data_IF_258866274291
#
_entry.id   IF_258866274291
#
_cell.length_a   1.000
_cell.length_b   1.000
_cell.length_c   1.000
_cell.angle_alpha   90.00
_cell.angle_beta   90.00
_cell.angle_gamma   90.00
#
_symmetry.space_group_name_H-M   'P 1'
#
loop_
_entity.id
_entity.type
_entity.pdbx_description
1 polymer ?
#
# COMPACT_ATOMS: atom_id res chain seq x y z
N UNK A 1 -19.77 -18.41 -4.48
CA UNK A 1 -19.70 -19.72 -5.43
C UNK A 1 -18.61 -20.97 -5.16
N UNK A 2 -17.60 -20.30 -4.82
CA UNK A 2 -16.68 -21.56 -4.39
C UNK A 2 -17.67 -22.59 -3.67
N UNK A 3 -17.88 -22.13 -2.35
CA UNK A 3 -18.49 -23.12 -1.32
C UNK A 3 -19.76 -23.96 -2.55
N UNK A 4 -20.41 -23.76 -3.20
CA UNK A 4 -21.05 -24.87 -3.95
C UNK A 4 -20.72 -26.26 -4.26
N UNK A 5 -19.39 -25.82 -4.92
CA UNK A 5 -18.14 -26.58 -5.36
C UNK A 5 -17.65 -27.84 -4.78
N UNK A 6 -18.11 -27.88 -3.47
CA UNK A 6 -17.07 -28.36 -2.72
C UNK A 6 -17.82 -29.26 -2.07
N UNK A 7 -19.42 -29.58 -2.32
CA UNK A 7 -20.65 -30.33 -2.07
C UNK A 7 -20.72 -31.12 -2.68
N UNK A 8 -20.75 -31.11 -4.21
CA UNK A 8 -21.09 -32.50 -4.82
C UNK A 8 -20.53 -33.41 -5.63
N UNK A 9 -19.05 -32.94 -5.75
CA UNK A 9 -17.98 -33.63 -6.70
C UNK A 9 -16.84 -33.65 -6.26
N UNK A 10 -16.53 -34.59 -5.40
CA UNK A 10 -15.29 -35.15 -4.68
C UNK A 10 -14.03 -34.20 -5.48
N UNK A 11 -13.62 -32.67 -5.00
CA UNK A 11 -12.44 -31.45 -5.37
C UNK A 11 -12.49 -31.98 -6.86
N UNK A 12 -12.91 -31.94 -7.63
CA UNK A 12 -12.51 -32.27 -9.19
C UNK A 12 -13.42 -31.77 -9.65
N UNK A 13 -13.06 -30.31 -10.45
CA UNK A 13 -13.80 -29.11 -11.39
C UNK A 13 -13.25 -30.12 -12.78
N UNK A 14 -14.78 -30.39 -13.73
CA UNK A 14 -14.51 -30.26 -15.14
C UNK A 14 -14.21 -28.90 -15.59
N UNK A 15 -13.52 -28.90 -17.04
CA UNK A 15 -13.48 -27.39 -17.46
C UNK A 15 -14.67 -26.89 -18.07
N UNK A 16 -15.55 -27.19 -17.86
CA UNK A 16 -16.75 -26.36 -18.23
C UNK A 16 -17.41 -25.58 -17.23
N UNK A 17 -17.62 -26.82 -15.81
CA UNK A 17 -17.62 -26.00 -14.43
C UNK A 17 -16.56 -24.94 -14.00
N UNK A 18 -15.28 -25.48 -14.44
CA UNK A 18 -14.21 -24.10 -13.91
C UNK A 18 -14.75 -22.98 -14.58
N UNK A 19 -14.89 -22.72 -16.34
CA UNK A 19 -15.06 -21.94 -16.75
C UNK A 19 -16.17 -20.95 -16.43
N UNK A 20 -16.96 -21.89 -15.72
CA UNK A 20 -18.17 -20.89 -15.39
C UNK A 20 -17.76 -19.91 -13.99
N UNK A 21 -17.24 -20.77 -12.88
CA UNK A 21 -16.54 -19.68 -12.00
C UNK A 21 -15.73 -19.29 -11.85
N UNK A 22 -14.81 -19.42 -13.22
CA UNK A 22 -14.07 -17.70 -12.97
C UNK A 22 -14.58 -17.11 -14.00
N UNK A 23 -15.27 -17.15 -14.82
CA UNK A 23 -16.18 -16.34 -15.77
C UNK A 23 -16.40 -14.63 -15.22
N UNK A 24 -16.52 -14.24 -13.93
CA UNK A 24 -16.90 -13.57 -13.22
C UNK A 24 -15.11 -12.31 -12.80
N UNK A 25 -14.20 -13.41 -12.73
CA UNK A 25 -13.43 -12.93 -12.21
C UNK A 25 -12.18 -13.21 -12.99
N UNK A 26 -12.44 -13.69 -14.20
CA UNK A 26 -11.32 -14.14 -15.14
C UNK A 26 -9.77 -12.84 -15.56
N UNK A 27 -10.37 -12.16 -15.50
CA UNK A 27 -9.39 -10.55 -16.01
C UNK A 27 -8.64 -10.44 -14.73
N UNK A 28 -8.78 -10.46 -13.16
CA UNK A 28 -7.70 -10.63 -12.07
C UNK A 28 -7.06 -12.22 -11.79
N UNK A 29 -7.58 -12.89 -12.23
CA UNK A 29 -7.17 -14.45 -11.98
C UNK A 29 -6.46 -14.54 -13.66
N UNK A 30 -6.33 -14.16 -14.29
CA UNK A 30 -5.37 -14.04 -16.02
C UNK A 30 -4.38 -12.54 -15.02
N UNK A 31 -4.26 -11.84 -14.62
CA UNK A 31 -3.53 -11.59 -14.60
C UNK A 31 -2.42 -11.62 -13.02
N UNK A 32 -2.92 -12.94 -12.09
CA UNK A 32 -2.74 -13.26 -11.26
C UNK A 32 -1.61 -14.44 -11.51
N UNK A 33 -2.38 -15.15 -12.18
CA UNK A 33 -1.82 -16.23 -13.42
C UNK A 33 -0.20 -15.79 -14.31
N UNK A 34 -0.47 -14.89 -14.87
CA UNK A 34 0.70 -14.75 -15.52
C UNK A 34 1.71 -13.97 -14.73
N UNK A 35 1.78 -13.61 -13.79
CA UNK A 35 2.74 -12.75 -12.92
C UNK A 35 2.52 -11.07 -13.51
N UNK A 36 1.45 -11.08 -13.52
CA UNK A 36 1.67 -9.77 -13.62
C UNK A 36 0.96 -8.94 -12.57
N UNK A 37 0.57 -9.00 -11.78
CA UNK A 37 0.84 -8.42 -10.62
C UNK A 37 1.77 -7.19 -10.40
N UNK A 38 2.34 -6.58 -9.60
CA UNK A 38 3.03 -5.05 -9.03
C UNK A 38 4.48 -6.11 -8.37
N UNK A 39 3.95 -7.03 -7.70
CA UNK A 39 4.97 -8.22 -7.41
C UNK A 39 5.01 -9.22 -7.43
N UNK A 40 5.90 -9.84 -8.84
CA UNK A 40 5.78 -11.14 -9.49
C UNK A 40 5.73 -12.13 -8.63
N UNK A 41 7.18 -12.67 -8.30
CA UNK A 41 7.45 -13.71 -7.24
C UNK A 41 7.25 -12.83 -5.62
N UNK A 42 5.66 -13.29 -5.79
CA UNK A 42 5.54 -12.39 -3.76
C UNK A 42 5.79 -13.63 -3.18
N UNK A 43 5.95 -14.76 -3.14
CA UNK A 43 6.71 -15.46 -2.05
C UNK A 43 8.20 -15.46 -1.71
N UNK A 44 8.74 -14.94 -2.80
CA UNK A 44 10.23 -14.83 -2.44
C UNK A 44 10.50 -13.12 -1.58
N UNK A 45 9.53 -12.30 -2.17
CA UNK A 45 9.65 -11.27 -1.84
C UNK A 45 9.31 -10.86 0.31
N UNK A 46 7.91 -12.17 0.35
CA UNK A 46 7.18 -12.35 1.39
C UNK A 46 8.51 -12.78 2.66
N UNK A 47 9.43 -14.23 2.16
CA UNK A 47 10.25 -14.65 2.82
C UNK A 47 11.47 -13.42 3.54
N UNK A 48 11.60 -12.71 2.37
CA UNK A 48 12.34 -11.18 2.60
C UNK A 48 12.02 -10.33 3.80
N UNK A 49 10.64 -10.54 3.62
CA UNK A 49 9.76 -9.62 4.82
C UNK A 49 9.86 -10.01 6.28
N UNK A 50 9.91 -11.60 6.35
CA UNK A 50 9.95 -12.42 7.42
C UNK A 50 11.36 -12.27 7.96
N UNK A 51 12.14 -12.26 7.38
CA UNK A 51 13.47 -11.80 7.86
C UNK A 51 14.01 -10.94 8.55
N UNK A 52 13.71 -9.29 7.46
CA UNK A 52 13.41 -8.42 8.33
C UNK A 52 12.62 -8.02 9.53
N UNK A 53 11.42 -8.66 9.70
CA UNK A 53 10.51 -8.73 10.76
C UNK A 53 11.16 -9.58 12.01
N UNK A 54 11.74 -10.60 11.56
CA UNK A 54 12.38 -11.61 12.61
C UNK A 54 14.09 -10.38 13.54
N UNK A 55 14.35 -10.06 11.96
CA UNK A 55 15.64 -9.02 12.68
C UNK A 55 15.07 -7.77 13.73
N UNK A 56 14.21 -7.26 13.63
CA UNK A 56 13.48 -6.18 14.21
C UNK A 56 13.24 -6.77 15.59
N UNK A 57 12.52 -7.95 15.85
CA UNK A 57 12.36 -8.29 16.81
C UNK A 57 13.12 -8.40 17.57
N UNK A 58 14.55 -8.84 17.11
CA UNK A 58 15.41 -8.82 18.23
C UNK A 58 15.16 -7.61 19.20
N UNK A 59 15.18 -6.20 18.68
CA UNK A 59 15.26 -4.97 19.08
C UNK A 59 15.05 -5.03 20.39
N UNK A 60 15.26 -4.91 22.05
CA UNK A 60 14.71 -4.64 23.45
C UNK A 60 14.71 -3.55 23.73
N UNK A 61 14.89 -2.20 22.89
CA UNK A 61 14.71 -0.80 23.40
C UNK A 61 13.35 -0.17 23.02
N UNK A 62 13.21 0.98 24.03
CA UNK A 62 12.37 2.06 23.82
C UNK A 62 11.33 1.96 25.07
N UNK A 63 10.25 2.87 25.23
CA UNK A 63 9.30 2.64 26.09
C UNK A 63 7.55 2.80 26.07
N UNK A 64 6.98 2.14 26.23
CA UNK A 64 5.51 2.11 26.08
C UNK A 64 5.11 3.38 26.62
N UNK A 65 4.14 4.61 25.59
CA UNK A 65 3.59 5.37 26.05
C UNK A 65 2.95 5.14 27.20
N UNK A 66 3.18 6.49 28.47
CA UNK A 66 2.04 6.04 29.52
C UNK A 66 1.88 7.00 29.75
N UNK A 67 1.39 8.20 29.52
CA UNK A 67 0.79 9.42 29.65
C UNK A 67 -1.07 9.13 29.75
N UNK A 68 -1.16 8.30 29.36
CA UNK A 68 -2.65 7.69 29.63
C UNK A 68 -2.98 6.19 30.01
N UNK A 69 -3.49 5.88 31.02
CA UNK A 69 -3.77 4.19 31.38
C UNK A 69 -3.84 3.35 30.14
N UNK A 70 -4.69 3.59 29.23
CA UNK A 70 -5.11 2.69 28.42
C UNK A 70 -3.69 2.14 27.36
N UNK A 71 -2.71 3.66 27.22
CA UNK A 71 -1.68 2.91 26.20
C UNK A 71 -0.39 2.47 27.43
N UNK A 72 -0.59 2.98 28.47
CA UNK A 72 0.06 2.29 29.61
C UNK A 72 -0.06 0.61 29.95
N UNK A 73 -1.64 0.55 29.55
CA UNK A 73 -1.24 -1.16 29.31
C UNK A 73 -1.10 -2.09 28.44
N UNK A 74 -0.29 -1.52 27.47
CA UNK A 74 0.07 -1.92 26.17
C UNK A 74 0.88 -3.03 26.03
N UNK A 75 0.68 -4.29 25.60
CA UNK A 75 2.07 -4.76 25.91
C UNK A 75 3.48 -5.00 25.10
N UNK A 76 4.52 -4.69 25.53
CA UNK A 76 5.87 -4.18 25.55
C UNK A 76 6.25 -5.15 24.06
N UNK A 77 5.90 -6.81 24.16
CA UNK A 77 6.57 -7.75 23.45
C UNK A 77 5.81 -7.79 22.24
N UNK A 78 4.65 -6.55 21.95
CA UNK A 78 3.68 -6.83 20.67
C UNK A 78 4.49 -6.86 19.67
N UNK A 79 4.68 -7.28 18.49
CA UNK A 79 5.20 -6.93 17.23
C UNK A 79 4.45 -7.53 16.00
N UNK A 80 3.52 -6.71 15.41
CA UNK A 80 3.60 -7.39 13.82
C UNK A 80 3.54 -6.46 12.72
N UNK A 81 3.83 -6.84 11.46
CA UNK A 81 3.59 -6.24 10.34
C UNK A 81 2.52 -6.82 8.93
N UNK A 82 2.25 -6.21 8.58
CA UNK A 82 0.91 -6.68 7.68
C UNK A 82 1.19 -5.62 6.12
N UNK A 83 1.25 -6.35 5.13
CA UNK A 83 1.27 -5.51 3.92
C UNK A 83 0.29 -6.02 3.03
N UNK A 84 -0.28 -5.00 1.87
CA UNK A 84 -0.80 -5.29 1.11
C UNK A 84 -0.31 -4.30 -0.34
N UNK A 85 -0.53 -4.85 -1.70
CA UNK A 85 0.12 -4.65 -2.34
C UNK A 85 -0.80 -3.79 -3.26
N UNK A 86 -0.78 -2.91 -4.43
CA UNK A 86 -1.78 -1.91 -5.24
C UNK A 86 -2.83 -2.98 -6.09
N UNK A 87 -2.52 -4.50 -6.27
CA UNK A 87 -3.31 -5.56 -6.44
C UNK A 87 -3.74 -6.47 -6.28
N UNK A 88 -4.07 -6.10 -4.50
CA UNK A 88 -4.45 -7.00 -3.75
C UNK A 88 -3.42 -7.87 -2.86
N UNK A 89 -2.44 -8.47 -2.73
CA UNK A 89 -1.39 -9.32 -2.44
C UNK A 89 -1.27 -8.47 -1.48
N UNK A 90 -1.15 -10.02 -0.25
CA UNK A 90 -1.22 -9.77 1.36
C UNK A 90 -0.56 -10.60 1.67
N UNK A 91 0.44 -9.79 2.77
CA UNK A 91 1.39 -10.79 3.42
C UNK A 91 1.28 -10.02 4.88
N UNK A 92 0.93 -11.10 6.13
CA UNK A 92 1.22 -10.62 7.32
C UNK A 92 2.10 -11.28 8.15
N UNK A 93 2.90 -11.04 9.42
CA UNK A 93 3.89 -11.91 10.25
C UNK A 93 3.38 -10.95 11.34
N UNK A 94 3.61 -11.85 12.35
CA UNK A 94 3.55 -12.10 14.37
C UNK A 94 2.51 -11.14 14.35
N UNK A 95 1.90 -10.57 15.46
CA UNK A 95 0.81 -10.14 16.29
C UNK A 95 -0.23 -8.52 14.92
N UNK A 96 -0.72 -9.54 14.06
CA UNK A 96 -1.19 -8.74 13.00
C UNK A 96 -2.62 -8.39 13.69
N UNK A 97 -3.38 -9.48 14.24
CA UNK A 97 -4.83 -9.17 14.22
C UNK A 97 -5.21 -8.49 15.62
N UNK A 98 -4.26 -8.18 16.36
CA UNK A 98 -4.28 -7.37 17.56
C UNK A 98 -4.75 -5.62 17.24
N UNK A 99 -6.59 -5.86 17.84
CA UNK A 99 -6.41 -4.09 17.41
C UNK A 99 -6.23 -3.35 18.19
N UNK A 100 -5.44 -2.01 17.31
CA UNK A 100 -4.89 -0.73 18.50
C UNK A 100 -5.65 0.28 17.99
N UNK A 101 -5.47 1.40 18.77
CA UNK A 101 -5.99 2.87 18.32
C UNK A 101 -5.60 3.28 17.06
N UNK A 102 -5.29 4.12 16.07
CA UNK A 102 -4.67 4.84 14.97
C UNK A 102 -4.20 5.73 15.76
N UNK A 103 -4.55 6.45 16.52
CA UNK A 103 -4.15 7.59 17.53
C UNK A 103 -3.55 8.84 15.92
N UNK A 104 -2.42 9.23 15.74
CA UNK A 104 -1.58 10.03 14.79
C UNK A 104 -1.21 9.57 13.93
N UNK A 105 -1.90 8.49 13.31
CA UNK A 105 -2.18 7.51 11.93
C UNK A 105 -3.43 7.83 10.86
N UNK A 106 -4.35 8.58 11.83
CA UNK A 106 -5.44 8.97 11.26
C UNK A 106 -5.33 10.73 10.39
N UNK A 107 -4.54 11.31 11.48
CA UNK A 107 -4.29 12.57 10.92
C UNK A 107 -4.52 12.74 9.11
N UNK A 108 -3.44 11.83 8.87
CA UNK A 108 -3.10 11.80 7.29
C UNK A 108 -4.41 11.40 6.29
N UNK A 109 -5.28 10.24 7.00
CA UNK A 109 -6.70 10.46 6.28
C UNK A 109 -7.60 10.92 6.12
N UNK A 110 -7.83 11.48 7.54
CA UNK A 110 -8.92 13.13 8.04
C UNK A 110 -8.69 13.68 6.94
N UNK A 111 -6.69 14.38 6.33
CA UNK A 111 -6.36 15.47 5.52
C UNK A 111 -7.00 15.21 4.40
N UNK A 112 -7.00 13.38 3.73
CA UNK A 112 -7.04 13.24 2.40
C UNK A 112 -8.64 13.22 1.91
N UNK A 113 -9.47 12.88 3.08
CA UNK A 113 -10.82 13.10 2.65
C UNK A 113 -11.07 14.66 3.00
N UNK A 114 -10.82 15.06 3.79
CA UNK A 114 -10.70 17.01 4.15
C UNK A 114 -10.40 17.12 2.30
N UNK A 115 -9.25 17.36 2.23
CA UNK A 115 -9.30 17.50 0.48
C UNK A 115 -10.31 17.50 -0.56
N UNK A 116 -10.38 15.66 -0.04
CA UNK A 116 -11.36 15.28 -1.59
C UNK A 116 -12.82 16.10 -0.93
N UNK A 117 -12.92 16.56 0.10
CA UNK A 117 -14.16 16.88 -0.34
C UNK A 117 -14.44 18.09 -0.37
N UNK A 118 -13.31 19.03 -0.20
CA UNK A 118 -13.60 20.56 -0.14
C UNK A 118 -12.61 21.41 -1.28
N UNK A 119 -11.56 20.40 -1.63
CA UNK A 119 -10.67 20.48 -2.65
C UNK A 119 -9.14 21.72 -1.74
N UNK A 120 -7.78 21.28 -2.28
CA UNK A 120 -7.00 21.98 -1.82
C UNK A 120 -6.68 23.19 -1.71
N UNK A 121 -7.23 24.29 -2.14
CA UNK A 121 -6.98 25.66 -2.04
C UNK A 121 -8.10 26.15 -0.84
N UNK A 122 -9.41 25.64 -0.53
CA UNK A 122 -10.52 25.61 0.57
C UNK A 122 -9.28 25.27 1.74
N UNK A 123 -8.93 24.03 1.99
CA UNK A 123 -8.35 22.99 3.05
C UNK A 123 -7.26 23.86 3.81
N UNK A 124 -6.37 24.87 2.90
CA UNK A 124 -4.56 25.21 2.75
C UNK A 124 -4.75 26.53 2.89
N UNK A 125 -6.54 27.53 3.22
CA UNK A 125 -6.47 28.61 4.05
C UNK A 125 -6.41 28.28 5.30
N UNK A 126 -6.70 27.26 5.90
CA UNK A 126 -6.77 26.82 7.51
C UNK A 126 -5.25 26.34 8.04
N UNK A 127 -5.01 25.61 7.00
CA UNK A 127 -3.37 24.80 7.52
C UNK A 127 -2.50 24.65 6.71
N UNK A 128 -0.86 24.90 6.71
CA UNK A 128 -0.03 25.02 6.17
C UNK A 128 0.40 24.01 5.68
N UNK A 129 1.19 24.03 4.62
CA UNK A 129 2.23 22.84 3.87
C UNK A 129 3.49 22.07 4.15
N UNK A 130 4.21 22.85 5.12
CA UNK A 130 5.63 22.90 4.99
C UNK A 130 5.52 22.14 6.85
N UNK A 131 6.98 21.56 6.71
CA UNK A 131 7.31 20.94 8.33
C UNK A 131 7.69 22.76 9.05
N UNK A 132 7.63 21.97 10.35
CA UNK A 132 7.54 23.32 11.22
C UNK A 132 9.01 23.76 11.69
N UNK A 133 9.81 22.45 11.36
CA UNK A 133 11.79 22.65 12.05
C UNK A 133 11.44 22.85 13.45
N UNK A 134 10.55 22.54 14.30
CA UNK A 134 10.83 22.88 15.77
C UNK A 134 10.01 21.24 16.17
N UNK A 135 10.43 21.66 17.25
CA UNK A 135 10.51 20.21 18.36
C UNK A 135 8.24 20.21 18.05
N UNK A 136 7.50 18.28 17.68
CA UNK A 136 6.64 18.64 17.88
C UNK A 136 5.91 18.80 18.84
N UNK A 137 6.81 19.41 20.36
CA UNK A 137 6.61 19.68 21.28
C UNK A 137 5.75 21.10 21.87
N UNK A 138 5.95 21.83 20.65
CA UNK A 138 5.94 23.47 20.62
C UNK A 138 4.90 23.96 20.17
N UNK A 139 3.85 24.76 20.90
CA UNK A 139 2.92 25.77 20.76
C UNK A 139 3.24 26.63 19.92
N UNK A 140 3.21 26.72 18.36
CA UNK A 140 3.40 27.53 17.44
C UNK A 140 2.91 27.36 16.18
N UNK A 141 2.47 28.20 15.30
CA UNK A 141 1.65 28.34 14.28
C UNK A 141 3.21 29.08 13.15
N UNK A 142 2.87 29.24 11.89
CA UNK A 142 3.50 29.64 11.02
C UNK A 142 3.21 31.10 10.66
N UNK A 143 4.27 31.85 10.03
CA UNK A 143 4.06 33.49 9.82
C UNK A 143 3.07 33.74 9.29
N UNK A 144 1.85 33.15 8.78
CA UNK A 144 0.94 33.47 8.12
C UNK A 144 -0.33 33.48 9.29
N UNK A 145 0.02 32.59 10.80
CA UNK A 145 -0.76 32.67 12.23
C UNK A 145 -1.89 31.29 11.84
N UNK A 146 -1.48 30.35 10.97
CA UNK A 146 -1.83 29.06 10.92
C UNK A 146 -1.51 27.71 11.69
N UNK A 147 -1.45 26.85 11.57
CA UNK A 147 -0.85 25.67 11.93
C UNK A 147 0.14 25.16 10.81
N UNK A 148 1.69 24.94 11.31
CA UNK A 148 2.11 24.70 10.10
C UNK A 148 1.86 23.33 9.26
N UNK A 149 1.08 22.18 9.60
CA UNK A 149 0.78 21.00 8.84
C UNK A 149 -0.17 20.15 9.49
N UNK A 150 -1.33 19.34 8.95
CA UNK A 150 -2.30 18.63 9.00
C UNK A 150 -1.13 17.37 9.66
N UNK A 151 -0.07 17.59 9.94
CA UNK A 151 0.64 16.33 10.31
C UNK A 151 1.00 16.63 11.97
N UNK A 152 0.90 17.63 12.20
CA UNK A 152 0.98 18.14 13.75
C UNK A 152 -0.47 18.35 14.55
N UNK A 153 -0.84 18.22 16.04
CA UNK A 153 -2.04 18.36 16.30
C UNK A 153 -2.78 19.08 15.93
N UNK A 154 -2.15 20.48 16.09
CA UNK A 154 -2.60 22.34 15.87
C UNK A 154 -3.67 22.16 14.49
N UNK A 155 -2.65 21.36 13.42
CA UNK A 155 -3.06 20.82 12.21
C UNK A 155 -4.57 20.13 12.14
N UNK A 156 -4.45 19.26 12.84
CA UNK A 156 -5.41 17.57 12.86
C UNK A 156 -6.90 18.20 13.22
N UNK A 157 -6.26 19.40 14.79
CA UNK A 157 -7.77 19.88 14.86
C UNK A 157 -8.80 20.52 14.04
N UNK A 158 -7.84 21.91 13.09
CA UNK A 158 -7.91 22.34 12.15
C UNK A 158 -8.60 22.07 11.10
N UNK A 159 -8.14 20.93 10.84
CA UNK A 159 -8.61 19.90 9.59
C UNK A 159 -9.97 19.20 9.77
N UNK A 160 -9.84 18.50 11.67
CA UNK A 160 -11.18 18.12 11.72
C UNK A 160 -12.43 18.82 12.15
N UNK A 161 -11.88 20.09 11.81
CA UNK A 161 -13.23 21.57 12.26
C UNK A 161 -13.66 21.52 11.11
N UNK A 162 -13.06 21.35 9.92
CA UNK A 162 -13.61 21.42 8.14
C UNK A 162 -14.77 20.42 7.93
N UNK A 163 -14.63 19.46 8.82
CA UNK A 163 -15.24 18.38 8.58
C UNK A 163 -16.62 18.57 7.97
N UNK A 164 -17.77 18.56 7.26
CA UNK A 164 -19.32 18.31 7.55
C UNK A 164 -19.40 19.23 8.33
N UNK A 165 -19.17 20.40 8.02
CA UNK A 165 -19.23 21.72 8.69
C UNK A 165 -20.76 21.89 9.69
N UNK A 166 -21.92 22.09 8.63
CA UNK A 166 -23.25 22.09 9.19
C UNK A 166 -23.81 20.70 9.50
N UNK A 167 -23.34 19.73 9.77
CA UNK A 167 -23.66 18.59 10.26
C UNK A 167 -23.48 18.22 12.31
N UNK A 168 -24.31 17.80 12.65
CA UNK A 168 -23.97 17.43 14.11
C UNK A 168 -22.99 16.38 14.83
N UNK A 169 -22.38 16.37 15.64
CA UNK A 169 -21.12 15.71 16.09
C UNK A 169 -21.21 14.44 15.48
N UNK A 170 -22.17 13.92 15.75
CA UNK A 170 -22.18 12.01 15.44
C UNK A 170 -22.05 11.98 14.46
N UNK A 171 -22.98 12.82 13.26
CA UNK A 171 -22.74 12.33 11.75
C UNK A 171 -21.33 12.73 11.08
N UNK A 172 -20.25 13.69 12.04
CA UNK A 172 -19.47 14.09 11.05
C UNK A 172 -18.21 12.46 11.39
N UNK A 173 -18.48 12.10 12.78
CA UNK A 173 -18.05 10.89 13.26
C UNK A 173 -18.29 9.55 11.79
N UNK A 174 -19.95 9.69 11.50
CA UNK A 174 -19.92 8.72 10.89
C UNK A 174 -19.57 8.81 9.71
N UNK A 175 -19.46 10.16 8.99
CA UNK A 175 -19.01 10.22 8.13
C UNK A 175 -17.79 10.07 7.48
N UNK A 176 -16.44 9.75 8.44
CA UNK A 176 -15.32 10.19 8.48
C UNK A 176 -15.35 8.50 8.77
N UNK A 177 -15.59 7.40 9.23
CA UNK A 177 -15.43 6.12 9.51
C UNK A 177 -16.00 5.58 8.02
N UNK A 178 -17.26 6.31 7.44
CA UNK A 178 -17.60 5.66 6.40
C UNK A 178 -16.14 5.62 5.59
N UNK A 179 -15.32 6.49 5.57
CA UNK A 179 -14.51 6.46 4.22
C UNK A 179 -13.33 5.74 4.93
N UNK A 180 -12.78 5.40 6.26
CA UNK A 180 -12.21 4.73 6.93
C UNK A 180 -12.83 3.76 6.34
N UNK A 181 -13.70 3.04 6.26
CA UNK A 181 -14.14 1.62 6.32
C UNK A 181 -14.01 1.58 5.13
N UNK A 182 -14.03 2.23 4.12
CA UNK A 182 -14.27 2.05 2.63
C UNK A 182 -12.39 2.23 2.10
N UNK A 183 -11.65 2.74 2.73
CA UNK A 183 -10.29 2.49 2.64
C UNK A 183 -9.39 1.14 3.02
N UNK A 184 -10.48 0.29 4.33
CA UNK A 184 -10.15 -0.74 4.80
C UNK A 184 -10.44 -1.71 4.29
N UNK A 185 -11.65 -1.13 3.13
CA UNK A 185 -12.65 -2.07 2.29
C UNK A 185 -13.71 -3.47 3.33
N UNK A 186 -13.74 -2.33 4.53
CA UNK A 186 -14.63 -2.70 5.64
C UNK A 186 -14.30 -3.92 6.19
N UNK A 187 -12.73 -4.41 6.10
CA UNK A 187 -12.22 -4.88 7.28
C UNK A 187 -12.28 -4.15 8.76
N UNK A 188 -11.65 -5.56 9.78
CA UNK A 188 -11.85 -4.50 11.19
C UNK A 188 -11.48 -2.91 11.28
N UNK A 189 -12.88 -2.75 11.64
CA UNK A 189 -12.63 -0.75 12.39
C UNK A 189 -13.20 -1.05 13.39
N UNK A 190 -12.96 -0.09 14.61
CA UNK A 190 -13.06 -0.23 15.98
C UNK A 190 -13.52 1.18 16.45
N UNK A 191 -13.46 1.35 17.75
CA UNK A 191 -13.85 2.25 18.46
C UNK A 191 -13.63 2.02 19.95
N UNK A 192 -12.32 2.86 20.64
CA UNK A 192 -12.12 2.28 21.75
C UNK A 192 -12.86 3.66 22.82
N UNK A 193 -14.10 3.60 23.28
CA UNK A 193 -14.66 4.63 24.17
C UNK A 193 -13.85 4.70 25.17
N UNK A 194 -13.20 3.39 25.46
CA UNK A 194 -12.20 3.99 26.94
C UNK A 194 -10.91 4.81 26.85
N UNK A 195 -10.09 4.84 25.38
CA UNK A 195 -8.89 5.60 25.49
C UNK A 195 -9.37 6.94 24.91
N UNK A 196 -10.91 7.52 24.21
CA UNK A 196 -11.58 8.29 24.44
C UNK A 196 -11.57 8.81 25.36
N UNK A 197 -12.47 8.82 26.54
CA UNK A 197 -12.52 9.08 27.56
C UNK A 197 -11.17 9.80 27.98
N UNK A 198 -10.18 8.68 28.51
CA UNK A 198 -8.84 9.08 28.65
C UNK A 198 -8.28 10.20 28.09
N UNK A 199 -7.92 10.03 26.42
CA UNK A 199 -7.36 11.26 26.04
C UNK A 199 -8.16 12.52 26.18
N UNK A 200 -9.32 12.40 25.85
CA UNK A 200 -10.05 13.93 26.40
C UNK A 200 -9.87 14.51 28.02
N UNK A 201 -9.54 13.36 29.10
CA UNK A 201 -9.64 13.87 30.29
C UNK A 201 -8.22 14.55 30.51
N UNK A 202 -7.15 14.23 30.01
CA UNK A 202 -5.15 14.23 30.11
C UNK A 202 -5.46 14.87 28.96
N UNK A 203 -5.89 15.93 28.14
CA UNK A 203 -5.49 16.28 26.98
C UNK A 203 -5.42 17.30 26.81
N UNK A 204 -4.74 18.30 28.51
CA UNK A 204 -4.73 19.61 28.41
C UNK A 204 -3.90 20.52 27.37
N UNK A 205 -3.06 19.35 26.90
CA UNK A 205 -1.93 20.43 25.62
C UNK A 205 -3.04 20.38 24.37
N UNK A 206 -4.08 19.53 24.44
CA UNK A 206 -4.50 19.70 22.94
C UNK A 206 -5.60 20.43 23.14
N UNK A 207 -6.49 20.84 24.01
CA UNK A 207 -6.99 21.81 24.88
C UNK A 207 -6.14 23.40 24.51
N UNK A 208 -5.25 23.48 25.14
CA UNK A 208 -3.91 24.28 24.74
C UNK A 208 -4.02 25.08 23.38
N UNK A 209 -3.91 24.05 22.97
CA UNK A 209 -3.84 23.75 21.19
C UNK A 209 -4.85 24.33 20.63
N UNK A 210 -6.00 23.72 21.05
CA UNK A 210 -7.19 24.52 20.36
C UNK A 210 -7.93 25.76 20.57
N UNK A 211 -7.50 26.80 22.24
CA UNK A 211 -7.25 27.70 22.31
C UNK A 211 -6.80 28.44 21.28
N UNK A 212 -5.31 28.71 21.66
CA UNK A 212 -4.39 29.23 20.38
C UNK A 212 -4.83 29.40 19.22
N UNK A 213 -5.42 28.50 18.26
CA UNK A 213 -5.44 28.81 16.96
C UNK A 213 -6.99 29.57 16.60
N UNK A 214 -7.97 29.25 18.25
CA UNK A 214 -9.33 29.51 18.18
C UNK A 214 -9.26 31.72 18.64
N UNK A 215 -7.92 31.79 19.46
CA UNK A 215 -7.73 33.16 19.67
C UNK A 215 -7.33 33.98 18.12
N UNK A 216 -6.42 32.98 17.29
CA UNK A 216 -5.72 33.63 16.23
C UNK A 216 -6.86 33.39 14.87
N UNK A 217 -8.02 33.23 14.82
CA UNK A 217 -9.51 32.60 13.74
C UNK A 217 -8.99 32.31 12.83
N UNK A 218 -7.98 30.88 12.94
CA UNK A 218 -7.54 29.77 12.58
C UNK A 218 -8.61 28.69 12.26
N UNK A 219 -10.08 28.86 12.54
CA UNK A 219 -11.50 27.99 12.55
C UNK A 219 -12.03 28.35 11.10
N UNK A 220 -12.87 28.43 10.54
CA UNK A 220 -14.04 28.56 9.61
C UNK A 220 -15.25 29.43 10.64
N UNK A 221 -15.45 30.58 9.98
CA UNK A 221 -16.60 31.28 10.88
C UNK A 221 -17.74 30.61 11.27
N UNK A 222 -17.99 30.75 12.34
CA UNK A 222 -19.28 29.59 12.90
C UNK A 222 -18.81 28.58 13.22
N UNK A 223 -17.40 27.72 13.48
CA UNK A 223 -17.50 26.18 13.83
C UNK A 223 -16.79 26.64 15.83
N UNK A 224 -17.85 25.39 16.24
CA UNK A 224 -17.06 25.62 17.55
C UNK A 224 -16.12 24.81 17.59
N UNK A 225 -14.81 25.05 18.16
CA UNK A 225 -13.60 24.38 18.30
C UNK A 225 -13.49 23.40 19.43
N UNK A 226 -14.90 22.97 20.24
CA UNK A 226 -14.69 22.28 21.54
C UNK A 226 -15.54 21.25 20.55
N UNK A 227 -16.14 21.33 19.50
CA UNK A 227 -16.79 20.46 18.94
C UNK A 227 -15.41 19.56 17.50
N UNK A 228 -14.89 20.86 16.97
CA UNK A 228 -13.58 20.14 16.51
C UNK A 228 -12.36 18.91 17.31
N UNK A 229 -12.12 19.37 18.23
CA UNK A 229 -12.07 19.15 19.33
C UNK A 229 -11.88 17.56 19.47
N UNK A 230 -13.67 17.37 20.39
CA UNK A 230 -14.25 16.24 20.32
C UNK A 230 -14.27 15.17 19.37
N UNK A 231 -14.26 15.70 17.89
CA UNK A 231 -14.22 15.33 16.98
C UNK A 231 -12.56 13.89 16.89
N UNK A 232 -11.71 15.21 16.68
CA UNK A 232 -10.27 14.69 17.10
C UNK A 232 -9.53 14.12 17.78
N UNK A 233 -10.47 13.91 19.50
CA UNK A 233 -10.30 12.84 20.40
C UNK A 233 -11.27 11.56 19.47
N UNK A 234 -12.39 11.65 19.24
CA UNK A 234 -12.87 10.56 18.78
C UNK A 234 -11.93 9.93 17.68
N UNK A 235 -11.56 10.48 16.79
CA UNK A 235 -10.90 10.26 15.62
C UNK A 235 -8.91 9.79 15.71
N UNK A 236 -8.97 10.33 16.67
CA UNK A 236 -7.87 9.12 17.47
C UNK A 236 -7.51 7.75 18.12
N UNK A 237 -9.28 7.46 18.71
CA UNK A 237 -9.51 6.62 19.29
C UNK A 237 -9.94 5.56 18.56
N UNK A 238 -10.18 5.40 16.98
CA UNK A 238 -10.56 4.62 16.07
C UNK A 238 -9.39 3.23 15.76
N UNK A 239 -10.48 2.39 16.57
CA UNK A 239 -9.39 1.04 16.70
C UNK A 239 -9.16 0.37 14.93
N UNK A 240 -7.82 -0.13 14.95
CA UNK A 240 -7.41 -0.81 13.62
C UNK A 240 -6.94 -2.09 14.21
N UNK A 241 -6.21 -3.32 13.02
CA UNK A 241 -5.36 -4.00 12.72
C UNK A 241 -4.26 -3.95 12.01
N UNK A 242 -2.98 -4.26 11.84
CA UNK A 242 -2.11 -4.63 11.13
C UNK A 242 -2.65 -4.71 10.11
N UNK A 243 -3.14 -5.37 9.58
CA UNK A 243 -3.96 -5.98 8.60
C UNK A 243 -5.05 -4.74 7.61
N UNK A 244 -6.43 -4.71 8.25
CA UNK A 244 -7.11 -3.48 8.03
C UNK A 244 -6.40 -1.80 7.60
N UNK A 245 -5.29 -1.74 8.49
CA UNK A 245 -4.19 -0.45 8.23
C UNK A 245 -3.63 -0.38 7.17
N UNK A 246 -2.79 -2.07 6.62
CA UNK A 246 -2.29 -2.33 5.44
C UNK A 246 -2.81 -1.99 4.62
N UNK A 247 -4.17 -2.02 4.28
CA UNK A 247 -5.09 -1.99 2.85
C UNK A 247 -5.44 -0.64 3.10
N UNK A 248 -5.55 0.60 4.15
CA UNK A 248 -5.65 1.80 4.29
C UNK A 248 -4.31 2.29 3.24
N UNK A 249 -3.31 1.58 4.05
CA UNK A 249 -2.09 2.54 3.56
C UNK A 249 -2.02 1.96 1.98
N UNK A 250 -2.49 0.81 1.22
CA UNK A 250 -2.12 0.61 0.17
C UNK A 250 -3.31 1.48 -0.94
N UNK A 251 -4.97 1.76 -0.40
CA UNK A 251 -5.34 2.55 -0.97
C UNK A 251 -4.77 3.90 -1.21
N UNK A 252 -3.80 4.03 -0.27
CA UNK A 252 -2.94 5.84 -0.38
C UNK A 252 -2.38 5.82 -1.76
N UNK A 253 -1.58 4.17 -1.65
CA UNK A 253 -0.76 3.70 -2.51
C UNK A 253 -0.82 3.74 -4.12
N UNK A 254 -2.45 3.28 -4.25
CA UNK A 254 -2.98 2.81 -5.69
C UNK A 254 -3.60 4.35 -5.64
N UNK A 255 -3.09 5.36 -5.52
CA UNK A 255 -3.90 6.78 -5.91
C UNK A 255 -5.70 6.78 -5.30
N UNK A 256 -5.94 6.09 -4.60
CA UNK A 256 -7.51 6.70 -3.90
C UNK A 256 -7.93 5.13 -4.15
N UNK A 257 -7.67 4.52 -4.89
CA UNK A 257 -8.56 3.54 -5.35
C UNK A 257 -8.48 2.28 -4.09
N UNK A 258 -9.00 1.74 -3.63
CA UNK A 258 -8.80 0.61 -2.84
C UNK A 258 -8.57 -0.80 -3.48
N UNK A 259 -7.56 -1.45 -3.04
CA UNK A 259 -6.70 -2.50 -3.96
C UNK A 259 -7.94 -3.90 -3.87
N UNK A 260 -8.58 -4.09 -3.12
CA UNK A 260 -9.50 -5.11 -2.67
C UNK A 260 -10.49 -5.11 -3.42
N UNK A 261 -11.32 -4.10 -3.22
CA UNK A 261 -12.46 -3.72 -3.59
C UNK A 261 -12.67 -2.88 -5.04
N UNK A 262 -11.51 -2.30 -5.78
CA UNK A 262 -11.64 -1.54 -7.28
C UNK A 262 -12.36 -0.30 -6.53
N UNK A 263 -13.15 0.46 -5.71
CA UNK A 263 -13.54 1.30 -5.57
C UNK A 263 -12.84 2.53 -5.23
N UNK A 264 -12.90 3.78 -6.00
CA UNK A 264 -12.64 5.08 -6.12
C UNK A 264 -12.82 5.65 -4.78
N UNK A 265 -12.09 5.57 -3.65
CA UNK A 265 -12.39 6.12 -2.24
C UNK A 265 -11.90 7.92 -2.09
N UNK A 266 -11.20 7.75 -2.61
CA UNK A 266 -10.30 9.46 -2.49
C UNK A 266 -10.01 9.83 -4.12
N UNK A 267 -9.68 11.16 -4.08
CA UNK A 267 -9.69 12.09 -5.08
C UNK A 267 -7.78 11.75 -5.37
N UNK A 268 -7.06 11.43 -6.94
CA UNK A 268 -5.82 11.51 -6.74
C UNK A 268 -5.20 12.76 -6.35
N UNK A 269 -5.34 13.81 -6.07
CA UNK A 269 -4.87 15.09 -5.56
C UNK A 269 -4.74 14.83 -4.02
N UNK A 270 -5.80 14.62 -3.65
CA UNK A 270 -5.90 14.02 -1.45
C UNK A 270 -4.97 13.35 -1.56
N UNK A 271 -4.32 12.03 -2.48
CA UNK A 271 -3.81 11.25 -1.95
C UNK A 271 -2.59 11.94 -2.36
N UNK A 272 -1.76 12.96 -3.26
CA UNK A 272 -0.52 13.01 -3.64
C UNK A 272 -0.41 14.05 -2.44
N UNK A 273 -1.45 14.73 -2.16
CA UNK A 273 -1.03 15.87 -0.93
C UNK A 273 -0.81 15.64 0.23
N UNK A 274 -1.04 14.51 0.38
CA UNK A 274 -1.58 13.48 1.95
C UNK A 274 -0.01 12.82 1.89
N UNK A 275 0.61 12.26 0.78
CA UNK A 275 1.87 11.42 0.49
C UNK A 275 3.05 12.42 0.56
N UNK A 276 2.77 13.52 0.32
CA UNK A 276 3.95 14.62 0.60
C UNK A 276 3.90 15.03 1.53
N UNK A 277 2.54 15.50 2.09
CA UNK A 277 2.75 15.62 3.69
C UNK A 277 3.19 14.39 4.66
N UNK A 278 3.06 13.30 4.36
CA UNK A 278 3.41 12.34 5.15
C UNK A 278 5.09 12.08 4.55
N UNK A 279 5.46 12.22 3.48
CA UNK A 279 6.75 12.36 3.49
C UNK A 279 7.58 13.29 4.72
N UNK A 280 7.65 14.66 4.14
CA UNK A 280 8.14 15.83 4.94
C UNK A 280 7.77 15.85 6.52
N UNK A 281 6.57 15.75 6.99
CA UNK A 281 6.06 16.25 8.29
C UNK A 281 5.28 14.60 9.08
N UNK A 282 5.10 13.41 8.67
CA UNK A 282 5.33 12.51 9.13
C UNK A 282 5.38 11.61 10.30
N UNK A 283 7.39 11.60 10.86
CA UNK A 283 7.59 10.44 11.57
C UNK A 283 8.05 11.88 12.81
N UNK A 284 7.49 12.69 12.86
CA UNK A 284 7.25 13.86 14.40
C UNK A 284 8.35 14.63 14.25
N UNK A 285 9.67 14.65 15.18
CA UNK A 285 10.98 15.51 14.89
C UNK A 285 11.91 14.62 13.84
N UNK A 286 11.76 13.57 13.78
CA UNK A 286 11.94 12.34 13.18
C UNK A 286 12.02 12.49 11.86
N UNK A 287 10.74 13.26 10.87
CA UNK A 287 11.05 13.11 9.60
C UNK A 287 11.67 13.54 8.39
N UNK A 288 12.21 14.81 9.16
CA UNK A 288 13.53 15.38 8.05
C UNK A 288 14.99 13.85 7.89
N UNK A 289 14.87 13.11 8.88
CA UNK A 289 15.90 11.93 8.84
C UNK A 289 15.53 10.77 8.32
N UNK A 290 14.34 10.72 8.86
CA UNK A 290 13.46 9.11 7.65
C UNK A 290 13.07 9.68 6.42
N UNK A 291 12.62 10.86 5.90
CA UNK A 291 12.43 11.29 4.39
C UNK A 291 14.05 11.38 3.87
N UNK A 292 15.13 11.57 4.49
CA UNK A 292 16.31 11.16 3.91
C UNK A 292 17.08 10.31 3.85
N UNK A 293 16.95 9.19 4.71
CA UNK A 293 17.42 8.00 4.80
C UNK A 293 16.71 6.79 4.79
N UNK A 294 15.15 7.07 4.74
CA UNK A 294 14.07 6.44 4.24
C UNK A 294 13.53 6.24 2.64
N UNK A 295 13.39 7.51 2.84
CA UNK A 295 12.46 8.09 1.95
C UNK A 295 10.98 7.55 1.12
N UNK A 296 10.23 7.01 2.01
CA UNK A 296 8.84 6.91 1.85
C UNK A 296 8.19 7.61 2.77
N UNK A 297 6.71 7.70 2.45
CA UNK A 297 5.84 8.50 2.94
C UNK A 297 4.83 7.61 4.55
N UNK A 298 5.57 7.93 5.32
CA UNK A 298 5.24 7.43 7.00
C UNK A 298 4.51 8.31 7.67
N UNK A 299 3.66 7.66 8.71
CA UNK A 299 2.81 8.18 9.72
C UNK A 299 3.10 7.82 10.89
N UNK A 300 3.72 7.91 11.72
CA UNK A 300 3.66 7.61 13.26
C UNK A 300 2.70 7.95 14.43
N UNK A 301 2.13 6.81 15.48
CA UNK A 301 1.61 7.15 15.92
C UNK A 301 2.11 6.66 17.26
N UNK A 302 1.66 7.27 18.82
CA UNK A 302 1.98 6.54 20.30
C UNK A 302 1.36 5.41 20.29
N UNK A 303 1.00 4.97 20.03
CA UNK A 303 0.26 3.70 19.83
C UNK A 303 1.49 2.72 19.74
N UNK A 304 2.68 3.31 18.76
CA UNK A 304 3.26 2.08 18.27
C UNK A 304 3.04 1.98 16.91
N UNK A 305 2.25 2.45 16.08
CA UNK A 305 1.76 2.35 14.63
C UNK A 305 2.70 3.20 14.03
N UNK A 306 3.31 2.47 12.48
CA UNK A 306 3.26 3.12 11.43
C UNK A 306 2.67 2.42 10.15
N UNK A 307 2.04 3.52 9.96
CA UNK A 307 1.41 3.60 8.23
C UNK A 307 2.41 4.29 7.71
N UNK A 308 2.80 3.18 6.79
CA UNK A 308 4.10 3.29 5.18
C UNK A 308 3.67 3.12 4.05
N UNK A 309 3.81 3.71 3.50
CA UNK A 309 3.30 3.97 1.58
C UNK A 309 4.34 3.78 0.91
N UNK A 310 4.29 2.75 0.26
CA UNK A 310 5.57 2.98 -1.07
C UNK A 310 4.73 3.09 -2.28
N UNK A 311 4.83 4.40 -2.86
CA UNK A 311 3.65 4.80 -3.86
C UNK A 311 3.57 3.74 -5.26
N UNK A 312 2.37 3.23 -5.67
CA UNK A 312 2.20 2.29 -6.45
C UNK A 312 2.32 0.95 -6.82
N UNK A 313 3.22 0.40 -5.42
CA UNK A 313 3.44 -0.50 -5.24
C UNK A 313 2.75 -1.42 -4.04
N UNK A 314 2.51 -0.56 -2.71
CA UNK A 314 1.93 -1.43 -1.50
C UNK A 314 1.93 -0.13 -0.53
N UNK A 315 0.85 -1.29 0.43
CA UNK A 315 0.68 -0.05 1.68
C UNK A 315 1.51 -1.02 2.80
N UNK A 316 1.37 -0.64 4.29
CA UNK A 316 2.46 -1.32 5.14
C UNK A 316 1.97 -0.86 6.46
N UNK A 317 1.56 -1.55 7.27
CA UNK A 317 1.57 -1.59 8.71
C UNK A 317 2.47 -2.34 9.97
N UNK A 318 2.96 -1.07 10.32
CA UNK A 318 3.69 -1.80 11.41
C UNK A 318 3.41 -1.90 13.10
N UNK A 319 3.19 -2.23 13.89
CA UNK A 319 2.76 -2.59 15.46
C UNK A 319 3.80 -2.63 16.02
N UNK A 320 4.40 -1.68 16.99
CA UNK A 320 5.27 -2.31 18.11
C UNK A 320 5.33 -1.02 19.35
N UNK A 321 4.41 -1.25 20.42
CA UNK A 321 4.10 -0.26 21.22
C UNK A 321 5.53 0.84 22.04
N UNK A 322 6.40 -0.33 22.01
CA UNK A 322 7.71 0.34 22.85
C UNK A 322 8.45 1.54 21.34
N UNK A 323 8.00 3.06 22.31
CA UNK A 323 8.75 3.84 21.50
C UNK A 323 10.39 4.49 21.16
N UNK A 324 10.92 5.22 20.53
CA UNK A 324 11.91 5.50 20.60
C UNK A 324 11.68 7.14 21.50
N UNK A 325 12.58 7.96 21.91
CA UNK A 325 13.06 9.11 22.55
C UNK A 325 12.05 10.47 21.28
N UNK A 326 11.67 9.74 19.80
CA UNK A 326 11.34 11.27 19.73
C UNK A 326 9.80 10.59 19.08
N UNK A 327 9.18 9.45 19.82
CA UNK A 327 7.75 8.92 19.93
C UNK A 327 7.47 7.89 18.64
N UNK A 328 8.53 7.71 17.62
CA UNK A 328 8.55 6.53 17.09
C UNK A 328 8.79 5.31 17.13
N UNK A 329 7.96 4.27 17.00
CA UNK A 329 8.40 2.83 17.07
C UNK A 329 9.52 2.66 17.09
N UNK A 330 10.24 1.58 18.15
CA UNK A 330 11.68 1.21 17.74
C UNK A 330 12.33 0.24 16.69
N UNK A 331 11.31 -0.62 16.46
CA UNK A 331 10.99 -1.71 15.86
C UNK A 331 10.48 -1.59 14.86
N UNK A 332 9.72 -0.31 14.60
CA UNK A 332 8.88 -0.17 13.37
C UNK A 332 9.76 0.41 12.47
N UNK A 333 10.58 1.66 12.91
CA UNK A 333 11.45 2.27 12.38
C UNK A 333 12.65 1.70 11.90
N UNK A 334 13.50 1.06 12.64
CA UNK A 334 14.00 -0.11 12.25
C UNK A 334 13.80 -1.25 10.74
N UNK A 335 12.87 -1.88 10.87
CA UNK A 335 12.09 -2.66 9.93
C UNK A 335 11.81 -1.65 8.79
N UNK A 336 11.56 -0.41 8.64
CA UNK A 336 11.80 0.36 7.29
C UNK A 336 13.00 0.94 6.83
N UNK A 337 13.96 0.73 7.43
CA UNK A 337 15.07 1.38 7.48
C UNK A 337 15.49 0.14 6.36
N UNK A 338 15.54 -1.16 7.10
CA UNK A 338 16.30 -2.30 6.62
C UNK A 338 15.57 -2.94 5.25
N UNK A 339 14.29 -2.44 4.99
CA UNK A 339 13.52 -2.68 4.10
C UNK A 339 13.99 -1.87 2.72
N UNK A 340 14.22 -0.87 2.85
CA UNK A 340 15.08 0.42 2.12
C UNK A 340 16.43 -0.08 1.99
N UNK A 341 17.63 -0.56 2.82
CA UNK A 341 18.64 -1.03 2.52
C UNK A 341 18.66 -2.12 1.69
N UNK A 342 17.65 -2.94 2.34
CA UNK A 342 17.46 -4.26 1.20
C UNK A 342 16.79 -4.35 -0.42
N UNK A 343 15.85 -3.22 -0.70
CA UNK A 343 15.06 -3.09 -1.82
C UNK A 343 15.08 -1.57 -2.43
N UNK A 344 15.01 -1.45 -3.61
CA UNK A 344 15.52 0.19 -4.26
C UNK A 344 13.70 1.19 -4.12
N UNK A 345 12.93 0.89 -2.96
CA UNK A 345 12.43 1.20 -2.44
C UNK A 345 12.09 3.18 -1.89
N UNK A 346 13.60 3.45 -2.03
CA UNK A 346 13.27 4.73 -1.25
C UNK A 346 13.00 5.53 -2.79
N UNK A 347 11.97 6.89 -2.48
CA UNK A 347 11.82 7.32 -3.19
C UNK A 347 12.72 8.64 -4.67
N UNK A 348 13.98 8.23 -4.14
CA UNK A 348 14.80 8.83 -4.95
C UNK A 348 15.68 7.39 -5.11
N UNK A 349 15.30 6.54 -5.38
CA UNK A 349 16.70 5.23 -5.97
C UNK A 349 16.12 4.97 -7.59
N UNK A 350 17.54 4.54 -8.00
CA UNK A 350 17.54 4.25 -9.28
C UNK A 350 16.49 2.88 -9.97
N UNK A 351 15.93 2.86 -10.67
CA UNK A 351 14.69 1.75 -11.50
C UNK A 351 16.18 1.08 -12.12
N UNK A 352 16.85 1.47 -12.65
CA UNK A 352 17.73 0.63 -13.71
C UNK A 352 18.98 0.40 -13.02
N UNK A 353 19.97 1.66 -12.48
CA UNK A 353 20.99 1.21 -11.58
C UNK A 353 21.13 1.40 -10.16
N UNK A 354 20.44 -0.11 -9.77
CA UNK A 354 20.63 -0.36 -8.07
C UNK A 354 21.39 -1.67 -7.94
N UNK A 355 22.89 -1.35 -8.09
CA UNK A 355 23.95 -2.37 -8.03
C UNK A 355 23.78 -3.45 -7.05
N UNK A 356 23.53 -3.46 -5.63
CA UNK A 356 22.95 -4.14 -4.48
C UNK A 356 21.76 -4.56 -4.13
N UNK A 357 20.55 -3.28 -4.68
CA UNK A 357 19.49 -3.91 -4.35
C UNK A 357 18.91 -4.27 -4.55
N UNK A 358 17.62 -5.07 -4.62
CA UNK A 358 16.46 -5.84 -4.77
C UNK A 358 14.60 -5.08 -5.37
N UNK A 359 14.71 -5.52 -6.74
CA UNK A 359 13.63 -5.12 -7.49
C UNK A 359 12.83 -5.98 -7.34
N UNK A 360 11.76 -6.38 -6.52
CA UNK A 360 10.49 -7.23 -6.31
C UNK A 360 9.71 -6.54 -7.87
N UNK A 361 9.77 -5.37 -8.24
CA UNK A 361 8.44 -5.49 -9.50
C UNK A 361 8.91 -5.80 -10.90
N UNK A 362 10.20 -6.60 -10.48
CA UNK A 362 10.36 -7.66 -11.80
C UNK A 362 11.05 -9.20 -11.38
N UNK A 363 10.69 -9.70 -12.42
CA UNK A 363 11.28 -11.24 -12.32
C UNK A 363 12.37 -11.40 -12.07
N UNK A 364 12.82 -12.29 -11.05
CA UNK A 364 14.65 -12.47 -10.90
C UNK A 364 15.41 -12.67 -11.74
N UNK A 365 16.27 -12.14 -11.93
CA UNK A 365 17.17 -12.37 -13.25
C UNK A 365 17.76 -13.38 -13.28
N UNK A 366 17.74 -14.89 -12.95
CA UNK A 366 17.48 -15.64 -12.86
C UNK A 366 16.57 -16.27 -14.19
N UNK A 367 15.21 -15.83 -14.19
CA UNK A 367 14.20 -16.55 -15.18
C UNK A 367 14.56 -15.66 -16.43
N UNK A 368 14.79 -14.52 -16.39
CA UNK A 368 15.45 -13.81 -17.78
C UNK A 368 16.29 -14.67 -18.42
N UNK A 369 17.37 -14.82 -17.72
CA UNK A 369 18.29 -15.53 -17.86
C UNK A 369 18.12 -17.48 -18.55
N UNK A 370 17.40 -17.69 -18.30
CA UNK A 370 16.84 -18.76 -18.21
C UNK A 370 16.06 -18.77 -19.11
N UNK A 371 15.09 -17.73 -19.84
CA UNK A 371 14.49 -17.81 -21.18
C UNK A 371 15.19 -17.49 -22.52
N UNK A 372 16.38 -16.76 -22.07
CA UNK A 372 17.47 -16.19 -23.04
C UNK A 372 17.86 -17.87 -23.47
N UNK A 373 18.56 -18.49 -22.97
CA UNK A 373 19.13 -19.31 -22.31
C UNK A 373 18.37 -20.51 -22.92
N UNK A 374 17.08 -20.77 -22.51
CA UNK A 374 16.42 -21.98 -23.02
C UNK A 374 16.02 -21.45 -25.01
N UNK A 375 15.56 -19.86 -25.22
CA UNK A 375 15.86 -19.61 -26.43
C UNK A 375 16.30 -19.99 -27.21
N UNK A 376 17.82 -19.43 -27.09
CA UNK A 376 19.64 -19.90 -27.46
C UNK A 376 19.33 -21.38 -27.68
N UNK A 377 18.97 -22.36 -27.02
CA UNK A 377 19.27 -23.92 -26.85
C UNK A 377 17.72 -24.37 -28.06
N UNK A 378 16.81 -23.89 -27.73
CA UNK A 378 16.00 -24.07 -28.85
C UNK A 378 16.33 -23.56 -30.43
N UNK A 379 16.90 -22.42 -30.20
CA UNK A 379 17.39 -21.85 -31.83
C UNK A 379 18.60 -22.78 -32.28
N UNK A 380 19.72 -23.33 -31.30
CA UNK A 380 20.70 -24.09 -31.59
C UNK A 380 20.06 -25.16 -32.21
N UNK A 381 19.17 -25.82 -31.46
CA UNK A 381 18.18 -27.63 -31.79
C UNK A 381 17.10 -27.74 -32.59
N UNK A 382 16.91 -26.39 -33.03
CA UNK A 382 15.98 -26.32 -34.42
C UNK A 382 15.13 -25.98 -33.98
N UNK A 383 14.35 -26.32 -32.27
CA UNK A 383 13.62 -26.59 -32.12
C UNK A 383 12.32 -25.23 -32.34
N UNK A 384 11.62 -25.06 -33.25
CA UNK A 384 10.45 -24.11 -33.92
C UNK A 384 9.23 -23.79 -32.81
N UNK A 385 8.82 -24.55 -32.34
CA UNK A 385 7.50 -24.65 -31.38
C UNK A 385 8.44 -24.46 -30.08
N UNK A 386 9.25 -24.82 -29.41
CA UNK A 386 9.82 -23.89 -28.10
C UNK A 386 10.40 -22.45 -28.69
N UNK A 387 11.20 -22.28 -29.73
CA UNK A 387 10.99 -20.99 -30.25
C UNK A 387 9.53 -19.99 -30.20
N UNK A 388 8.89 -20.83 -30.55
CA UNK A 388 7.38 -20.23 -30.75
C UNK A 388 6.68 -19.95 -29.50
N UNK A 389 6.80 -20.92 -28.62
CA UNK A 389 6.27 -20.77 -27.20
C UNK A 389 7.23 -19.86 -26.44
N UNK A 390 8.52 -19.62 -26.39
CA UNK A 390 9.03 -18.24 -25.52
C UNK A 390 9.68 -17.13 -26.33
N UNK A 391 9.53 -17.09 -27.40
CA UNK A 391 8.85 -15.69 -28.26
C UNK A 391 7.38 -15.02 -28.31
N UNK A 392 7.03 -14.23 -27.75
CA UNK A 392 6.33 -13.11 -27.70
C UNK A 392 7.17 -12.98 -29.82
N UNK A 393 6.45 -12.77 -30.63
CA UNK A 393 6.72 -12.60 -31.52
C UNK A 393 7.94 -12.01 -32.20
N UNK A 394 9.10 -12.09 -32.26
CA UNK A 394 10.28 -11.34 -32.99
C UNK A 394 10.18 -10.31 -33.81
N UNK A 395 8.74 -10.18 -34.52
CA UNK A 395 8.47 -9.17 -35.56
C UNK A 395 7.98 -7.73 -34.60
N UNK A 396 7.43 -7.69 -33.31
CA UNK A 396 6.32 -6.90 -32.28
C UNK A 396 7.73 -6.77 -31.22
N UNK A 397 9.09 -7.19 -31.36
CA UNK A 397 9.93 -6.90 -30.75
C UNK A 397 10.79 -5.99 -31.62
N UNK A 398 10.86 -5.95 -32.85
CA UNK A 398 11.47 -5.52 -33.95
C UNK A 398 10.70 -4.49 -33.90
N UNK A 399 9.20 -3.82 -34.12
CA UNK A 399 8.50 -2.82 -34.22
C UNK A 399 8.65 -2.21 -33.28
N UNK A 400 8.86 -2.61 -31.77
CA UNK A 400 8.44 -1.93 -30.83
C UNK A 400 9.62 -1.10 -30.31
N UNK A 401 11.35 -1.98 -30.75
CA UNK A 401 12.19 -1.33 -30.77
C UNK A 401 12.99 -0.01 -32.44
N UNK A 402 12.02 -0.62 -33.31
CA UNK A 402 11.99 0.13 -34.19
C UNK A 402 13.58 -0.35 -35.21
N UNK A 403 13.70 -1.33 -34.91
CA UNK A 403 14.58 -2.14 -35.93
C UNK A 403 13.92 -2.58 -37.12
N UNK A 404 14.20 -1.49 -38.15
CA UNK A 404 13.31 -2.01 -39.59
C UNK A 404 13.83 -2.72 -40.52
N UNK A 405 15.37 -2.80 -40.19
CA UNK A 405 15.76 -4.16 -41.40
C UNK A 405 15.78 -5.67 -40.86
N UNK A 406 15.49 -5.62 -39.96
CA UNK A 406 14.73 -6.80 -38.45
C UNK A 406 13.05 -7.78 -39.38
N UNK A 407 12.62 -5.91 -39.17
CA UNK A 407 11.40 -6.48 -39.34
C UNK A 407 11.20 -6.75 -41.12
N UNK A 408 11.64 -6.39 -42.07
CA UNK A 408 11.74 -6.70 -43.53
C UNK A 408 12.10 -8.04 -43.66
N UNK A 409 13.34 -8.44 -43.09
CA UNK A 409 14.06 -9.40 -43.24
C UNK A 409 12.59 -10.49 -42.56
N UNK A 410 11.94 -10.32 -41.51
CA UNK A 410 11.29 -11.37 -40.94
C UNK A 410 9.33 -11.39 -41.48
N UNK A 411 9.53 -10.34 -42.15
CA UNK A 411 8.01 -10.07 -42.99
C UNK A 411 8.47 -11.01 -44.29
N UNK A 412 9.16 -10.93 -45.18
CA UNK A 412 9.83 -11.21 -46.23
C UNK A 412 9.78 -12.80 -46.30
N UNK A 413 10.41 -13.34 -45.36
CA UNK A 413 10.45 -14.86 -44.75
C UNK A 413 8.59 -15.12 -44.64
N UNK A 414 7.92 -14.95 -43.66
CA UNK A 414 6.73 -14.78 -43.99
C UNK A 414 5.90 -15.80 -44.77
N UNK A 415 5.70 -14.25 -45.83
CA UNK A 415 5.23 -14.70 -47.37
C UNK A 415 5.69 -15.78 -47.73
N UNK A 416 7.19 -15.91 -47.66
CA UNK A 416 7.78 -17.02 -48.62
C UNK A 416 7.52 -18.72 -48.19
N UNK A 417 6.63 -18.48 -46.60
CA UNK A 417 6.57 -20.05 -46.35
C UNK A 417 4.66 -19.96 -45.51
N UNK A 418 4.27 -19.93 -46.60
CA UNK A 418 2.75 -20.57 -46.42
C UNK A 418 2.62 -22.08 -47.29
N UNK A 419 2.26 -22.89 -46.56
CA UNK A 419 2.73 -24.06 -47.03
C UNK A 419 0.86 -24.46 -47.48
N UNK A 420 1.28 -24.99 -48.72
CA UNK A 420 0.15 -25.61 -49.22
C UNK A 420 -0.97 -26.22 -48.70
N UNK A 421 -2.29 -26.00 -48.32
CA UNK A 421 -2.73 -27.53 -47.35
C UNK A 421 -3.11 -28.75 -47.94
N UNK A 422 -1.77 -28.90 -49.15
CA UNK A 422 -2.23 -30.27 -49.49
C UNK A 422 -0.79 -31.22 -49.48
N UNK A 423 0.28 -30.20 -48.50
CA UNK A 423 1.21 -31.04 -47.05
C UNK A 423 0.89 -31.29 -46.20
N UNK A 424 0.03 -31.02 -45.88
CA UNK A 424 -0.53 -31.47 -44.42
C UNK A 424 -0.90 -32.86 -44.15
N UNK A 425 -2.47 -32.74 -45.00
CA UNK A 425 -2.89 -33.84 -45.41
C UNK A 425 -2.17 -35.20 -46.10
N UNK A 426 -0.89 -35.38 -46.66
CA UNK A 426 -0.36 -36.10 -46.92
C UNK A 426 0.13 -36.41 -45.39
N UNK A 427 1.03 -36.17 -45.00
CA UNK A 427 1.28 -36.19 -43.40
C UNK A 427 0.39 -36.90 -42.88
N UNK A 428 -0.48 -36.27 -42.39
CA UNK A 428 -1.69 -37.05 -41.76
C UNK A 428 -2.15 -38.69 -42.01
N UNK A 429 -2.18 -38.73 -43.19
CA UNK A 429 -2.11 -40.11 -43.81
C UNK A 429 -1.04 -41.19 -43.37
N UNK A 430 -0.17 -40.48 -43.53
CA UNK A 430 0.77 -41.11 -43.03
C UNK A 430 1.06 -41.73 -42.08
N UNK A 431 0.85 -40.77 -40.89
CA UNK A 431 0.65 -40.86 -39.17
C UNK A 431 -0.56 -42.07 -39.01
N UNK A 432 -1.42 -41.93 -39.98
CA UNK A 432 -2.68 -43.39 -39.73
C UNK A 432 -2.41 -44.55 -39.91
N UNK A 433 -1.42 -44.87 -40.83
CA UNK A 433 -1.03 -46.17 -41.42
C UNK A 433 0.28 -47.07 -40.71
N UNK A 434 1.03 -46.34 -40.32
CA UNK A 434 2.06 -47.35 -39.00
C UNK A 434 1.34 -46.81 -37.78
N UNK A 435 0.26 -46.80 -37.53
CA UNK A 435 -0.59 -46.89 -36.12
C UNK A 435 -1.42 -47.91 -36.69
N UNK A 436 -1.40 -48.52 -37.27
CA UNK A 436 -2.69 -49.66 -37.48
C UNK A 436 -2.01 -51.28 -37.58
N UNK A 437 -0.37 -51.35 -38.55
CA UNK A 437 0.42 -51.77 -38.75
C UNK A 437 0.83 -52.62 -37.36
N UNK A 438 0.90 -51.88 -35.88
CA UNK A 438 1.74 -52.03 -34.92
C UNK A 438 0.40 -52.86 -33.68
N UNK A 439 -0.43 -53.04 -34.24
CA UNK A 439 -1.56 -53.58 -34.06
C UNK A 439 -2.80 -55.09 -33.95
N UNK A 440 -1.70 -55.61 -34.95
CA UNK A 440 -2.05 -57.58 -35.13
C UNK A 440 -0.61 -58.09 -34.87
#
# INVERSE_FOLDING_TARGET
CCDCISAAFGGLLDRGLFRKCVSSNIVLLTQAFRKKFVIPDFEEFTGHVDRIFEDAKELTGGKVAAYIPQLAKSNPDLWGVSLCTVDGQRHSVGHTKIPFCLQSCVKPLTYAISIGTLGTDYVHKFVGKEPSGLRYNKLSLNEDGIPHNPMVNAGAIVVSSLIKMDCNKAEKFDFVLQYLNKMAANEYMGFSNATFQSEKETGDRNYAIGYYPKEKKCFPKGVDMMAALDLYFQLCSVEVTCESGSVMAATLANGGICPITGESVLSAEAVRNTLSLMHSCGMYDFSGQFAFHVGLPAKSAVSGAILLVVPNVMGMMCLSPPLDKLGNSHRGTSFCQKLVSLFNFHNYDNLRQSARKLDPQREGGEVRNKTVVNLLFAAYSGDVSALRRWGNIPLDDAVQFNHLEVVKLLQDYQDSYTPSETQAEAAAKALSKENLESMV
#
